data_IF_339000244092
#
_entry.id   IF_339000244092
#
_cell.length_a   1.000
_cell.length_b   1.000
_cell.length_c   1.000
_cell.angle_alpha   90.00
_cell.angle_beta   90.00
_cell.angle_gamma   90.00
#
_symmetry.space_group_name_H-M   'P 1'
#
loop_
_entity.id
_entity.type
_entity.pdbx_description
1 polymer ?
#
# COMPACT_ATOMS: atom_id res chain seq x y z
N UNK A 1 1.78 19.95 3.37
CA UNK A 1 2.64 18.36 3.34
C UNK A 1 1.39 17.56 2.87
N UNK A 2 2.18 16.85 1.87
CA UNK A 2 0.82 15.89 1.51
C UNK A 2 -0.08 14.72 2.13
N UNK A 3 -0.41 14.23 2.16
CA UNK A 3 -1.32 13.17 2.02
C UNK A 3 -2.13 12.23 1.55
N UNK A 4 -1.54 11.00 1.34
CA UNK A 4 -1.37 9.40 0.80
C UNK A 4 -2.17 8.32 1.50
N UNK A 5 -2.69 7.98 0.95
CA UNK A 5 -4.04 6.74 1.34
C UNK A 5 -3.02 5.74 0.78
N UNK A 6 -3.29 4.43 1.44
CA UNK A 6 -2.55 3.14 0.99
C UNK A 6 -2.96 2.17 1.33
N UNK A 7 -3.69 1.02 0.34
CA UNK A 7 -4.24 -0.13 0.72
C UNK A 7 -3.49 -1.51 0.87
N UNK A 8 -3.52 -2.14 2.35
CA UNK A 8 -3.19 -3.36 2.42
C UNK A 8 -3.71 -4.42 2.35
N UNK A 9 -3.86 -5.05 1.25
CA UNK A 9 -4.76 -6.32 0.55
C UNK A 9 -4.31 -7.58 1.39
N UNK A 10 -4.53 -8.15 2.33
CA UNK A 10 -4.30 -9.53 3.15
C UNK A 10 -5.33 -10.77 2.38
N UNK A 11 -4.19 -11.73 2.78
CA UNK A 11 -4.83 -13.22 2.18
C UNK A 11 -4.19 -14.14 2.18
N UNK A 12 -4.36 -14.84 3.54
CA UNK A 12 -3.72 -16.21 3.58
C UNK A 12 -2.19 -15.69 4.31
N UNK A 13 -2.31 -14.99 4.81
CA UNK A 13 -0.92 -14.55 5.90
C UNK A 13 0.20 -13.75 4.88
N UNK A 14 -0.54 -13.54 3.63
CA UNK A 14 0.45 -12.36 2.81
C UNK A 14 0.07 -10.51 2.57
N UNK A 15 0.41 -10.19 2.10
CA UNK A 15 0.32 -8.85 1.66
C UNK A 15 0.38 -8.41 0.19
N UNK A 16 -0.51 -8.00 -0.40
CA UNK A 16 -0.64 -7.75 -2.03
C UNK A 16 0.57 -6.15 -2.26
N UNK A 17 1.43 -6.81 -2.68
CA UNK A 17 2.43 -5.48 -3.11
C UNK A 17 2.45 -4.93 -4.96
N UNK A 18 2.66 -3.13 -5.21
CA UNK A 18 2.82 -3.26 -6.56
C UNK A 18 4.39 -3.00 -6.52
N UNK A 19 5.15 -3.22 -7.75
CA UNK A 19 6.07 -2.75 -8.16
C UNK A 19 6.10 -1.21 -8.78
N UNK A 20 6.05 -0.27 -8.62
CA UNK A 20 6.19 1.26 -9.03
C UNK A 20 6.78 0.66 -10.61
N UNK A 21 6.58 1.97 -11.30
CA UNK A 21 6.90 1.89 -12.59
C UNK A 21 8.31 2.96 -12.40
N UNK A 22 9.43 2.49 -13.19
CA UNK A 22 10.63 3.21 -13.26
C UNK A 22 10.54 4.67 -13.94
N UNK A 23 9.05 4.50 -14.43
CA UNK A 23 8.30 6.48 -14.50
C UNK A 23 8.22 7.38 -13.41
N UNK A 24 8.02 6.79 -12.69
CA UNK A 24 7.56 7.50 -11.25
C UNK A 24 8.79 8.70 -11.06
N UNK A 25 8.26 9.49 -10.57
CA UNK A 25 9.78 10.58 -10.15
C UNK A 25 10.40 9.64 -8.75
N UNK A 26 9.35 9.58 -8.23
CA UNK A 26 9.88 9.07 -6.61
C UNK A 26 9.67 7.82 -6.18
N UNK A 27 10.53 7.05 -6.07
CA UNK A 27 10.94 5.34 -5.95
C UNK A 27 10.36 4.69 -7.18
N UNK A 28 10.72 4.79 -8.25
CA UNK A 28 11.01 4.00 -8.95
C UNK A 28 11.77 2.58 -8.64
N UNK A 29 10.80 1.78 -9.35
CA UNK A 29 10.99 0.25 -9.59
C UNK A 29 11.37 -0.34 -8.09
N UNK A 30 10.45 0.59 -6.91
CA UNK A 30 10.82 0.10 -5.59
C UNK A 30 8.90 -1.05 -5.41
N UNK A 31 9.28 -1.58 -4.55
CA UNK A 31 7.67 -2.49 -3.89
C UNK A 31 6.80 -1.10 -3.02
N UNK A 32 5.88 -1.08 -2.99
CA UNK A 32 4.89 -0.44 -2.41
C UNK A 32 3.54 -0.86 -2.13
N UNK A 33 2.99 -0.80 -1.04
CA UNK A 33 1.09 -0.65 -0.99
C UNK A 33 0.92 0.23 -2.70
N UNK A 34 -0.36 -0.11 -2.96
CA UNK A 34 -1.16 0.54 -3.81
C UNK A 34 -2.00 1.66 -3.45
N UNK A 35 -1.71 3.35 -3.98
CA UNK A 35 -2.15 3.93 -2.80
C UNK A 35 -1.98 5.33 -3.94
N UNK A 36 -2.38 6.44 -3.19
CA UNK A 36 -2.14 7.55 -3.47
C UNK A 36 -2.76 9.00 -2.71
N UNK A 37 -2.53 9.97 -3.66
CA UNK A 37 -2.64 11.61 -3.28
C UNK A 37 -4.14 11.53 -2.45
N UNK A 38 -4.46 12.10 -1.31
CA UNK A 38 -5.69 12.41 -0.98
C UNK A 38 -6.04 13.53 -1.69
N UNK A 39 -7.12 12.94 -2.56
CA UNK A 39 -7.41 15.21 -3.40
C UNK A 39 -8.60 15.69 -2.46
N UNK A 40 -8.89 17.11 -3.46
CA UNK A 40 -9.36 18.07 -2.44
C UNK A 40 -11.15 17.67 -2.67
N UNK A 41 -11.09 17.24 -1.27
CA UNK A 41 -12.79 17.12 -0.96
C UNK A 41 -13.02 15.57 -0.47
N UNK A 42 -12.07 14.57 -0.67
CA UNK A 42 -11.96 13.37 -0.15
C UNK A 42 -11.56 13.27 1.35
N UNK A 43 -12.06 12.29 1.81
CA UNK A 43 -11.35 11.57 3.22
C UNK A 43 -10.02 10.59 2.94
N UNK A 44 -9.20 10.42 3.75
CA UNK A 44 -7.88 9.36 3.63
C UNK A 44 -9.04 7.58 3.07
N UNK A 45 -10.10 7.26 3.71
CA UNK A 45 -10.96 6.06 3.49
C UNK A 45 -11.32 5.71 1.85
N UNK A 46 -12.20 7.25 1.45
CA UNK A 46 -12.35 7.36 0.07
C UNK A 46 -11.20 7.61 -1.14
N UNK A 47 -10.16 8.17 -1.13
CA UNK A 47 -8.68 8.01 -1.51
C UNK A 47 -8.07 6.74 -1.66
N UNK A 48 -7.95 5.83 -0.42
CA UNK A 48 -7.66 4.45 -0.17
C UNK A 48 -8.72 3.50 -1.25
N UNK A 49 -10.02 3.71 -1.41
CA UNK A 49 -10.77 3.28 -2.33
C UNK A 49 -10.74 3.33 -3.81
N UNK A 50 -10.57 4.23 -3.82
CA UNK A 50 -10.11 5.08 -5.35
C UNK A 50 -9.24 4.88 -6.10
N UNK A 51 -8.46 4.57 -4.69
CA UNK A 51 -6.76 4.26 -5.55
C UNK A 51 -6.76 3.06 -5.77
N UNK A 52 -6.96 1.84 -5.21
CA UNK A 52 -7.43 0.32 -4.92
C UNK A 52 -7.96 0.03 -6.77
N UNK A 53 -9.10 0.98 -6.93
CA UNK A 53 -10.00 0.47 -8.18
C UNK A 53 -8.97 0.74 -9.08
N UNK A 54 -8.70 2.52 -9.58
CA UNK A 54 -7.85 3.20 -10.14
C UNK A 54 -6.53 2.53 -10.78
N UNK A 55 -6.01 1.66 -9.82
CA UNK A 55 -4.83 0.99 -9.95
C UNK A 55 -4.42 -0.39 -10.22
N UNK A 56 -5.28 -1.31 -9.08
CA UNK A 56 -5.67 -2.62 -9.34
C UNK A 56 -6.86 -3.41 -9.50
N UNK A 57 -7.90 -2.62 -9.92
CA UNK A 57 -9.37 -3.19 -10.00
C UNK A 57 -9.86 -3.66 -8.97
N UNK A 58 -9.64 -3.11 -7.24
CA UNK A 58 -10.58 -3.96 -6.32
C UNK A 58 -11.05 -2.60 -5.72
N UNK A 59 -12.62 -3.76 -5.16
CA UNK A 59 -13.39 -2.95 -4.27
C UNK A 59 -13.13 -3.20 -3.10
N UNK A 60 -12.40 -2.24 -1.80
CA UNK A 60 -12.31 -2.53 -0.54
C UNK A 60 -14.38 -3.00 0.07
N UNK A 61 -14.40 -4.07 0.77
CA UNK A 61 -15.64 -3.80 1.42
C UNK A 61 -15.02 -4.08 3.05
N UNK A 62 -14.21 -4.21 3.47
CA UNK A 62 -13.55 -3.94 4.85
C UNK A 62 -12.61 -3.59 5.04
N UNK A 63 -11.90 -2.43 5.96
CA UNK A 63 -10.80 -2.30 5.93
C UNK A 63 -10.96 -1.63 7.46
N UNK A 64 -9.59 -1.05 8.10
CA UNK A 64 -9.09 -0.41 9.56
C UNK A 64 -8.23 0.55 9.09
N UNK A 65 -8.00 1.20 9.43
CA UNK A 65 -6.91 2.15 9.55
C UNK A 65 -5.68 1.17 10.46
N UNK A 66 -4.44 0.89 10.25
CA UNK A 66 -3.40 0.01 10.43
C UNK A 66 -2.36 0.75 11.25
N UNK A 67 -1.65 2.14 10.63
CA UNK A 67 -1.20 2.97 10.84
C UNK A 67 -1.11 4.04 10.17
N UNK A 68 -0.68 5.56 10.86
CA UNK A 68 -0.26 6.80 10.12
C UNK A 68 1.49 7.33 10.65
N UNK A 69 1.79 7.55 9.61
CA UNK A 69 3.26 7.76 9.62
C UNK A 69 3.46 8.85 8.73
N UNK A 70 5.03 9.46 8.48
CA UNK A 70 5.35 10.96 7.94
C UNK A 70 6.58 9.94 7.46
N UNK A 71 6.71 10.06 6.17
CA UNK A 71 8.32 9.60 5.85
C UNK A 71 9.43 10.15 6.17
N UNK A 72 10.17 9.55 6.18
CA UNK A 72 11.58 9.97 6.77
C UNK A 72 12.10 10.76 5.30
N UNK A 73 11.82 12.19 4.89
CA UNK A 73 12.16 12.64 3.93
C UNK A 73 12.46 14.24 4.77
N UNK A 74 13.50 14.76 4.12
CA UNK A 74 13.03 16.35 4.44
C UNK A 74 11.87 17.16 4.52
N UNK A 75 11.52 18.06 5.52
CA UNK A 75 10.08 18.74 5.64
C UNK A 75 9.64 18.53 4.51
N UNK A 76 10.61 19.37 3.54
CA UNK A 76 9.81 20.55 2.44
C UNK A 76 9.31 18.87 1.00
N UNK A 77 9.82 17.49 1.49
CA UNK A 77 9.79 16.13 0.60
C UNK A 77 8.68 15.40 1.68
N UNK A 78 8.90 15.75 2.61
CA UNK A 78 7.85 14.16 3.20
C UNK A 78 6.27 14.63 3.27
N UNK A 79 6.09 13.36 3.25
CA UNK A 79 4.03 13.12 2.65
C UNK A 79 3.74 12.10 3.69
N UNK A 80 2.68 12.40 4.34
CA UNK A 80 1.73 11.66 5.57
C UNK A 80 1.25 10.67 4.85
N UNK A 81 1.20 9.28 5.45
CA UNK A 81 0.73 7.86 4.64
C UNK A 81 -0.01 7.37 5.84
N UNK A 82 -1.76 7.11 5.25
CA UNK A 82 -2.25 6.49 6.09
C UNK A 82 -2.35 4.83 5.46
N UNK A 83 -2.42 4.07 5.76
CA UNK A 83 -2.49 2.61 5.80
C UNK A 83 -3.15 1.84 6.02
N UNK A 84 -3.85 1.50 5.38
CA UNK A 84 -5.62 0.88 5.76
C UNK A 84 -5.28 -0.72 4.95
N UNK A 85 -5.88 -1.43 6.45
CA UNK A 85 -5.48 -2.64 6.82
C UNK A 85 -6.95 -3.64 5.36
N UNK A 86 -6.90 -4.02 4.35
CA UNK A 86 -8.16 -4.61 3.75
C UNK A 86 -8.23 -6.14 3.68
N UNK A 87 -8.85 -6.68 4.24
CA UNK A 87 -8.98 -8.27 4.29
C UNK A 87 -10.43 -8.33 3.50
N UNK A 88 -11.61 -7.74 3.27
CA UNK A 88 -12.33 -7.95 2.31
C UNK A 88 -12.40 -7.18 1.13
N UNK A 89 -12.86 -7.81 -0.12
CA UNK A 89 -12.64 -6.94 -1.14
C UNK A 89 -13.70 -7.76 -2.45
N UNK A 90 -13.95 -6.97 -3.46
CA UNK A 90 -14.37 -7.65 -4.63
C UNK A 90 -13.49 -7.53 -5.73
N UNK A 91 -13.33 -8.01 -6.98
CA UNK A 91 -12.57 -8.06 -8.14
C UNK A 91 -11.25 -9.35 -7.56
N UNK A 92 -10.66 -8.98 -8.65
CA UNK A 92 -9.17 -9.86 -8.56
C UNK A 92 -8.66 -8.36 -8.94
N UNK A 93 -7.69 -8.61 -8.05
CA UNK A 93 -5.99 -7.28 -8.34
C UNK A 93 -5.75 -7.91 -9.64
N UNK A 94 -5.60 -6.72 -10.57
CA UNK A 94 -5.21 -6.47 -12.17
C UNK A 94 -4.61 -5.34 -11.78
N UNK A 95 -3.06 -4.94 -12.31
CA UNK A 95 -2.29 -3.69 -12.98
C UNK A 95 -3.22 -3.14 -13.77
N UNK A 96 -3.76 -1.88 -13.43
CA UNK A 96 -4.36 -0.73 -14.51
C UNK A 96 -3.85 0.36 -14.79
N UNK A 97 -3.35 0.73 -15.90
CA UNK A 97 -2.46 1.64 -16.14
C UNK A 97 -1.45 1.79 -16.18
N UNK A 98 -0.36 2.31 -16.07
CA UNK A 98 1.52 2.47 -16.52
C UNK A 98 2.29 2.74 -15.25
N UNK A 99 1.15 2.84 -13.98
CA UNK A 99 1.90 3.60 -12.43
C UNK A 99 2.81 2.54 -11.85
N UNK A 100 2.21 0.94 -12.36
CA UNK A 100 2.81 -0.05 -12.12
C UNK A 100 3.18 -1.48 -12.87
N UNK A 101 3.89 -2.02 -12.83
CA UNK A 101 4.57 -3.03 -13.38
C UNK A 101 4.76 -4.55 -12.74
N UNK A 102 4.50 -4.76 -11.78
CA UNK A 102 4.21 -5.99 -11.25
C UNK A 102 3.37 -5.58 -10.02
N UNK A 103 2.69 -7.07 -9.93
CA UNK A 103 1.78 -7.16 -8.44
C UNK A 103 2.16 -8.61 -7.99
N UNK A 104 2.56 -8.66 -6.95
CA UNK A 104 3.22 -10.16 -5.98
C UNK A 104 2.45 -10.22 -4.32
N UNK A 105 2.52 -10.97 -4.13
CA UNK A 105 2.01 -11.38 -2.77
C UNK A 105 3.51 -11.48 -2.05
N UNK A 106 3.00 -11.38 -0.64
CA UNK A 106 4.37 -11.11 0.03
C UNK A 106 4.25 -11.91 1.40
N UNK A 107 4.79 -12.56 1.87
CA UNK A 107 4.61 -13.27 3.18
C UNK A 107 5.90 -12.41 4.36
N UNK A 108 5.40 -12.88 4.93
CA UNK A 108 6.68 -11.88 6.23
C UNK A 108 8.28 -12.12 5.67
N UNK A 109 8.66 -13.25 5.66
CA UNK A 109 9.73 -13.61 5.44
C UNK A 109 10.03 -13.02 3.81
N UNK A 110 9.15 -12.61 3.17
CA UNK A 110 9.28 -12.30 1.80
C UNK A 110 9.68 -10.70 2.09
N UNK A 111 8.59 -9.89 3.08
CA UNK A 111 9.17 -8.32 3.67
C UNK A 111 10.40 -8.49 3.71
N UNK A 112 10.56 -9.37 5.22
CA UNK A 112 12.05 -9.12 5.79
C UNK A 112 13.08 -8.92 4.86
N UNK A 113 12.84 -9.70 3.66
CA UNK A 113 14.29 -9.77 2.74
C UNK A 113 13.80 -8.77 1.25
N UNK A 114 13.11 -8.48 1.17
CA UNK A 114 12.74 -6.89 0.53
C UNK A 114 13.83 -5.89 0.47
N UNK A 115 14.60 -5.53 -0.44
CA UNK A 115 15.45 -4.25 -0.28
C UNK A 115 14.93 -3.12 -1.12
N UNK A 116 13.95 -3.28 -1.97
CA UNK A 116 13.83 -2.59 -2.69
C UNK A 116 12.09 -1.40 -2.03
N UNK A 117 12.09 -2.04 -0.79
CA UNK A 117 10.84 -1.58 -0.71
C UNK A 117 10.91 -0.04 0.38
N UNK A 118 9.28 0.93 -0.38
CA UNK A 118 9.37 1.78 -0.27
C UNK A 118 7.94 2.35 0.13
N UNK A 119 7.57 3.65 0.92
CA UNK A 119 9.25 4.20 1.96
C UNK A 119 9.44 3.12 2.82
N UNK A 120 10.79 3.46 3.32
CA UNK A 120 11.30 1.83 4.49
C UNK A 120 10.70 1.60 5.31
N UNK A 121 9.72 2.93 5.94
CA UNK A 121 9.09 2.64 7.07
C UNK A 121 8.18 1.73 6.78
N UNK A 122 7.27 1.30 5.66
CA UNK A 122 6.43 0.26 5.21
C UNK A 122 7.11 -1.17 5.77
N UNK A 123 8.08 -1.72 5.61
CA UNK A 123 8.77 -3.03 5.71
C UNK A 123 8.52 -3.43 7.68
N UNK A 124 8.53 -2.41 8.26
CA UNK A 124 8.18 -2.62 9.75
C UNK A 124 6.38 -2.75 9.62
N UNK A 125 5.86 -1.82 9.45
CA UNK A 125 4.33 -2.10 8.86
C UNK A 125 3.63 -3.24 8.55
N UNK A 126 4.54 -3.67 7.64
CA UNK A 126 4.32 -4.69 6.91
C UNK A 126 4.36 -6.23 7.52
N UNK A 127 5.38 -6.12 7.87
CA UNK A 127 5.65 -7.10 8.88
C UNK A 127 4.76 -7.98 9.57
N UNK A 128 4.07 -6.58 10.77
CA UNK A 128 3.68 -7.15 11.67
C UNK A 128 1.91 -6.98 10.97
N UNK A 129 1.41 -6.60 10.60
CA UNK A 129 0.28 -6.81 9.54
C UNK A 129 0.40 -8.28 9.53
N UNK A 130 1.39 -8.76 8.43
CA UNK A 130 1.18 -9.98 8.61
C UNK A 130 1.12 -11.30 9.06
N UNK A 131 1.86 -10.77 10.03
CA UNK A 131 1.68 -11.59 11.69
C UNK A 131 0.88 -11.43 12.43
N UNK A 132 -0.35 -10.24 12.46
CA UNK A 132 -1.50 -10.55 12.84
C UNK A 132 -2.50 -10.98 12.02
N UNK A 133 -2.30 -11.36 10.85
CA UNK A 133 -3.65 -11.94 10.18
C UNK A 133 -3.18 -13.58 9.97
N UNK A 134 -1.89 -13.88 10.32
CA UNK A 134 -1.80 -15.11 10.82
C UNK A 134 -2.43 -15.87 12.01
N UNK A 135 -2.19 -15.03 13.20
CA UNK A 135 -3.02 -15.64 14.64
C UNK A 135 -4.30 -14.89 14.34
N UNK A 136 -5.10 -15.34 13.35
CA UNK A 136 -6.29 -15.31 13.48
C UNK A 136 -7.47 -16.32 13.24
N UNK A 137 -6.64 -17.23 12.86
CA UNK A 137 -7.57 -18.59 12.95
C UNK A 137 -7.73 -19.57 13.92
#
# INVERSE_FOLDING_TARGET
MPEIAMGALSRNGMLLLARRSSERRIYPDCWSLPGGHIEDGEDAEAAMRRELMEEISVAPERWQLAAKFVSQAPPEASATFHVYHVDQWQGLPQLVGDEHTELRWFSAADIEQETELAPPQLGEILASLVLQESGRD
#
